data_IF_709074796233
#
_entry.id   IF_709074796233
#
_cell.length_a   1.000
_cell.length_b   1.000
_cell.length_c   1.000
_cell.angle_alpha   90.00
_cell.angle_beta   90.00
_cell.angle_gamma   90.00
#
_symmetry.space_group_name_H-M   'P 1'
#
loop_
_entity.id
_entity.type
_entity.pdbx_description
1 polymer ?
#
# COMPACT_ATOMS: atom_id res chain seq x y z
N UNK A 1 8.05 -12.09 -4.94
CA UNK A 1 8.30 -10.41 -4.65
C UNK A 1 7.55 -9.69 -5.79
N UNK A 2 6.57 -10.22 -5.96
CA UNK A 2 5.43 -9.68 -7.14
C UNK A 2 3.90 -10.46 -6.71
N UNK A 3 2.82 -9.92 -6.13
CA UNK A 3 2.64 -8.51 -6.46
C UNK A 3 1.65 -7.90 -5.32
N UNK A 4 1.63 -7.10 -4.91
CA UNK A 4 0.82 -6.42 -4.18
C UNK A 4 0.18 -5.35 -4.81
N UNK A 5 -0.03 -5.61 -6.55
CA UNK A 5 0.09 -4.64 -7.07
C UNK A 5 -1.22 -4.27 -7.44
N UNK A 6 -2.62 -3.71 -7.32
CA UNK A 6 -3.84 -3.35 -7.60
C UNK A 6 -4.00 -2.39 -8.97
N UNK A 7 -5.31 -2.75 -9.75
CA UNK A 7 -5.84 -1.86 -10.73
C UNK A 7 -7.35 -1.42 -9.92
N UNK A 8 -6.88 0.00 -9.95
CA UNK A 8 -8.29 1.17 -9.44
C UNK A 8 -8.30 2.04 -10.48
N UNK A 9 -9.50 1.43 -11.10
CA UNK A 9 -10.02 2.98 -11.91
C UNK A 9 -9.28 3.36 -12.63
N UNK A 10 -8.37 2.31 -13.56
CA UNK A 10 -7.45 2.23 -14.93
C UNK A 10 -5.95 2.64 -13.87
N UNK A 11 -5.69 2.86 -12.70
CA UNK A 11 -4.56 3.23 -12.25
C UNK A 11 -4.13 2.11 -11.68
N UNK A 12 -2.38 1.63 -11.80
CA UNK A 12 -1.82 0.63 -11.21
C UNK A 12 -1.19 0.85 -10.19
N UNK A 13 -1.55 0.50 -8.86
CA UNK A 13 -0.91 0.89 -7.36
C UNK A 13 -0.41 0.05 -7.15
N UNK A 14 0.66 0.37 -6.06
CA UNK A 14 1.59 -0.62 -5.73
C UNK A 14 1.31 -0.41 -4.01
N UNK A 15 0.71 -1.44 -3.21
CA UNK A 15 0.21 -1.25 -2.22
C UNK A 15 1.71 -1.37 -1.02
N UNK A 16 2.60 -2.40 -1.19
CA UNK A 16 4.06 -2.09 -0.88
C UNK A 16 4.25 -0.64 -0.58
N UNK A 17 4.31 0.28 -1.47
CA UNK A 17 4.75 1.57 -1.51
C UNK A 17 3.86 2.64 -0.60
N UNK A 18 2.45 2.30 -1.01
CA UNK A 18 1.53 3.10 0.47
C UNK A 18 1.86 2.59 1.71
N UNK A 19 2.32 1.27 2.12
CA UNK A 19 2.77 0.71 3.30
C UNK A 19 4.43 1.01 3.54
N UNK A 20 5.35 1.62 2.91
CA UNK A 20 6.63 1.57 3.09
C UNK A 20 6.21 3.56 3.36
N UNK A 21 5.75 4.31 2.84
CA UNK A 21 4.87 5.63 3.33
C UNK A 21 4.67 5.76 4.37
N UNK A 22 3.62 5.05 4.80
CA UNK A 22 2.99 4.93 6.17
C UNK A 22 3.55 4.74 7.23
N UNK A 23 4.55 3.28 6.96
CA UNK A 23 5.97 3.23 7.92
C UNK A 23 6.80 4.55 8.02
N UNK A 24 6.99 5.17 7.30
CA UNK A 24 7.96 6.67 7.58
C UNK A 24 7.29 7.74 7.78
N UNK A 25 5.89 7.46 8.56
CA UNK A 25 5.04 8.42 9.21
C UNK A 25 5.41 8.58 10.99
N UNK A 26 5.43 9.74 11.81
CA UNK A 26 5.55 9.52 13.16
C UNK A 26 4.81 9.21 13.93
N UNK A 27 5.21 8.20 14.77
CA UNK A 27 4.15 7.40 15.83
C UNK A 27 3.47 6.21 14.87
N UNK A 28 3.64 6.02 13.66
CA UNK A 28 3.24 4.59 13.27
C UNK A 28 4.42 3.10 13.42
N UNK A 29 3.63 2.76 13.80
CA UNK A 29 4.70 1.37 14.33
C UNK A 29 4.56 0.24 13.57
N UNK A 30 3.23 0.13 12.39
CA UNK A 30 3.42 -1.26 11.59
C UNK A 30 2.60 -0.38 10.42
N UNK A 31 1.95 -1.24 9.27
CA UNK A 31 1.00 -0.25 8.40
C UNK A 31 0.71 -1.84 7.49
N UNK A 32 -0.31 -1.99 7.05
CA UNK A 32 -1.00 -2.82 6.17
C UNK A 32 -1.95 -2.38 5.65
N UNK A 33 -1.73 -2.35 3.84
CA UNK A 33 -2.58 -1.94 3.20
C UNK A 33 -3.32 -3.04 2.13
N UNK A 34 -5.02 -2.95 2.35
CA UNK A 34 -5.76 -3.56 2.06
C UNK A 34 -7.12 -3.15 0.92
N UNK A 35 -7.01 -3.70 -0.47
CA UNK A 35 -8.17 -3.13 -1.28
C UNK A 35 -9.77 -3.95 -0.32
N UNK A 36 -10.12 -2.91 -0.93
CA UNK A 36 -12.09 -3.89 -0.33
C UNK A 36 -12.65 -3.47 -1.63
N UNK A 37 -14.05 -4.39 -1.82
CA UNK A 37 -15.11 -4.25 -2.73
C UNK A 37 -15.56 -2.41 -2.06
#
# INVERSE_FOLDING_TARGET
RNDDQVKLRGFRIELGEIESKLSECPGVREAVVLVRE
#
